data_IF_703608530962
#
_entry.id   IF_703608530962
#
_cell.length_a   1.000
_cell.length_b   1.000
_cell.length_c   1.000
_cell.angle_alpha   90.00
_cell.angle_beta   90.00
_cell.angle_gamma   90.00
#
_symmetry.space_group_name_H-M   'P 1'
#
loop_
_entity.id
_entity.type
_entity.pdbx_description
1 polymer ?
#
# COMPACT_ATOMS: atom_id res chain seq x y z
N UNK A 1 15.35 -2.60 1.13
CA UNK A 1 14.95 -3.25 -0.05
C UNK A 1 15.16 -1.94 -1.60
N UNK A 2 15.84 -2.26 -2.38
CA UNK A 2 15.52 -1.16 -3.64
C UNK A 2 14.71 -2.24 -4.94
N UNK A 3 13.44 -1.83 -4.99
CA UNK A 3 12.48 -2.74 -5.73
C UNK A 3 11.93 -2.08 -6.41
N UNK A 4 10.71 -2.17 -7.79
CA UNK A 4 9.77 -1.84 -8.24
C UNK A 4 8.70 -1.91 -7.56
N UNK A 5 7.83 -1.05 -7.85
CA UNK A 5 6.52 -0.85 -7.77
C UNK A 5 5.62 -0.34 -8.81
N UNK A 6 4.73 -0.99 -9.10
CA UNK A 6 3.67 -0.50 -10.21
C UNK A 6 3.08 1.16 -9.83
N UNK A 7 2.99 1.60 -8.70
CA UNK A 7 2.79 3.34 -8.61
C UNK A 7 3.80 4.11 -9.66
N UNK A 8 5.50 3.30 -9.69
CA UNK A 8 6.33 3.87 -10.61
C UNK A 8 5.83 4.43 -11.95
N UNK A 9 5.07 2.82 -12.48
CA UNK A 9 4.47 2.90 -13.80
C UNK A 9 3.21 4.08 -13.99
N UNK A 10 2.85 3.96 -13.53
CA UNK A 10 0.90 4.90 -12.76
C UNK A 10 1.11 5.90 -13.03
N UNK A 11 2.05 6.08 -12.23
CA UNK A 11 2.43 7.89 -12.13
C UNK A 11 2.59 8.66 -13.57
N UNK A 12 3.99 7.44 -13.89
CA UNK A 12 4.64 8.35 -15.24
C UNK A 12 3.22 8.12 -16.42
N UNK A 13 2.33 7.30 -16.49
CA UNK A 13 1.06 7.42 -17.15
C UNK A 13 -0.09 7.88 -17.07
N UNK A 14 -0.32 8.91 -15.52
CA UNK A 14 -1.63 9.28 -15.66
C UNK A 14 -1.42 10.34 -14.57
N UNK A 15 -0.60 11.41 -15.22
CA UNK A 15 -0.24 13.03 -14.91
C UNK A 15 -1.09 13.77 -13.77
N UNK A 16 -0.68 13.92 -12.40
CA UNK A 16 -1.62 14.55 -11.74
C UNK A 16 -2.38 13.73 -10.31
N UNK A 17 -2.03 12.80 -10.44
CA UNK A 17 -2.13 11.33 -9.55
C UNK A 17 -1.69 11.64 -8.53
N UNK A 18 -1.68 11.54 -7.46
CA UNK A 18 -1.08 11.80 -6.12
C UNK A 18 -1.81 10.21 -5.75
N UNK A 19 -0.29 9.29 -5.12
CA UNK A 19 -0.24 7.89 -4.78
C UNK A 19 0.45 8.03 -3.79
N UNK A 20 0.10 6.90 -2.97
CA UNK A 20 1.08 6.58 -1.46
C UNK A 20 1.14 4.98 -1.88
N UNK A 21 1.68 4.12 -1.41
CA UNK A 21 1.87 2.27 -1.22
C UNK A 21 1.82 1.66 0.42
N UNK A 22 1.00 1.33 0.72
CA UNK A 22 1.26 0.65 2.24
C UNK A 22 0.67 -0.76 2.50
N UNK A 23 0.83 -0.94 3.18
CA UNK A 23 0.70 -2.78 3.41
C UNK A 23 0.78 -3.21 4.80
N UNK A 24 0.51 -4.49 5.39
CA UNK A 24 0.84 -5.40 6.32
C UNK A 24 2.04 -5.97 6.38
N UNK A 25 2.81 -6.37 6.92
CA UNK A 25 4.38 -6.69 7.07
C UNK A 25 4.23 -7.99 7.04
N UNK A 26 4.84 -8.07 5.42
CA UNK A 26 5.09 -9.76 4.84
C UNK A 26 6.95 -9.86 4.98
N UNK A 27 7.22 -11.31 5.19
CA UNK A 27 8.25 -11.73 5.05
C UNK A 27 8.58 -12.96 4.18
N UNK A 28 9.79 -12.77 3.58
CA UNK A 28 10.27 -13.65 2.57
C UNK A 28 8.95 -13.74 1.01
N UNK A 29 8.48 -12.57 0.53
CA UNK A 29 7.91 -12.76 -0.66
C UNK A 29 8.29 -13.18 -1.87
N UNK A 30 7.65 -14.32 -2.53
CA UNK A 30 7.84 -14.76 -3.58
C UNK A 30 8.59 -16.07 -3.35
N UNK A 31 8.68 -16.55 -2.50
CA UNK A 31 9.16 -18.03 -1.74
C UNK A 31 8.05 -18.35 -1.45
N UNK A 32 8.28 -20.21 -1.13
CA UNK A 32 7.76 -21.05 -0.46
C UNK A 32 7.56 -20.65 0.99
N UNK A 33 8.66 -19.90 1.58
CA UNK A 33 8.70 -19.68 2.85
C UNK A 33 7.82 -18.20 3.05
N UNK A 34 6.87 -17.69 2.24
CA UNK A 34 6.70 -16.40 2.09
C UNK A 34 5.06 -16.74 3.67
N UNK A 35 5.23 -15.28 4.10
CA UNK A 35 4.23 -15.32 5.46
C UNK A 35 3.90 -13.67 5.77
N UNK A 36 3.01 -13.52 6.46
CA UNK A 36 2.18 -12.37 7.24
C UNK A 36 2.04 -12.69 7.90
N UNK A 37 2.58 -11.23 9.00
CA UNK A 37 2.68 -11.25 10.60
C UNK A 37 1.74 -10.93 10.37
N UNK A 38 0.11 -11.88 11.26
CA UNK A 38 -1.30 -11.42 11.48
C UNK A 38 -1.28 -9.76 12.30
N UNK A 39 -0.75 -9.88 13.20
CA UNK A 39 -1.10 -8.48 13.68
C UNK A 39 -0.87 -7.20 13.41
N UNK A 40 -0.11 -7.21 12.03
CA UNK A 40 0.01 -6.09 11.22
C UNK A 40 -1.12 -6.12 10.38
N UNK A 41 -2.09 -6.75 10.19
CA UNK A 41 -3.00 -7.18 9.28
C UNK A 41 -4.11 -6.14 9.61
N UNK A 42 -4.30 -6.13 11.06
CA UNK A 42 -5.49 -5.61 11.95
C UNK A 42 -4.73 -3.71 11.52
N UNK A 43 -3.67 -3.57 12.01
CA UNK A 43 -3.23 -2.01 11.68
C UNK A 43 -3.11 -1.40 10.46
N UNK A 44 -2.95 -2.50 9.45
CA UNK A 44 -3.19 -1.97 7.85
C UNK A 44 -4.61 -1.11 7.71
N UNK A 45 -5.47 -2.18 7.96
CA UNK A 45 -6.95 -2.17 7.51
C UNK A 45 -7.05 -1.05 8.52
N UNK A 46 -7.27 -0.93 9.88
CA UNK A 46 -7.71 0.39 10.64
C UNK A 46 -7.29 1.61 9.61
N UNK A 47 -5.80 1.87 9.31
CA UNK A 47 -5.23 2.84 8.94
C UNK A 47 -5.91 2.87 7.09
N UNK A 48 -6.40 1.81 6.49
CA UNK A 48 -6.81 2.09 5.49
C UNK A 48 -8.64 2.64 5.50
N UNK A 49 -9.18 2.38 6.34
CA UNK A 49 -10.63 2.60 7.05
C UNK A 49 -10.48 4.28 7.19
N UNK A 50 -9.64 4.59 7.96
CA UNK A 50 -9.39 5.89 8.59
C UNK A 50 -8.88 6.83 7.34
N UNK A 51 -7.83 6.25 6.40
CA UNK A 51 -7.57 7.10 5.29
C UNK A 51 -8.91 7.00 4.46
N UNK A 52 -9.58 6.57 4.33
CA UNK A 52 -11.12 6.27 3.40
C UNK A 52 -11.76 7.58 3.97
N UNK A 53 -12.19 7.56 5.49
CA UNK A 53 -13.31 8.13 6.05
C UNK A 53 -13.14 9.53 6.32
N UNK A 54 -11.32 9.98 6.01
CA UNK A 54 -11.00 11.03 6.00
C UNK A 54 -10.11 11.84 4.75
N UNK A 55 -10.67 11.31 3.59
CA UNK A 55 -10.24 11.52 2.39
C UNK A 55 -11.49 13.22 2.00
N UNK A 56 -10.51 14.21 1.92
CA UNK A 56 -10.78 15.33 1.54
C UNK A 56 -12.01 15.46 0.40
N UNK A 57 -13.24 16.09 0.57
CA UNK A 57 -13.65 16.50 -0.67
C UNK A 57 -13.08 17.08 -1.63
N UNK A 58 -13.36 16.90 -2.81
CA UNK A 58 -12.47 17.73 -3.51
C UNK A 58 -13.22 18.81 -3.83
N UNK A 59 -12.68 20.11 -4.46
CA UNK A 59 -13.68 21.62 -4.29
C UNK A 59 -13.43 21.59 -5.72
#
# INVERSE_FOLDING_TARGET
IHAGLECGIIGAVVPGLDMISFGPTLRSPHSPDERCFIPSVGKFYDFVVATLENTPVKE
#
